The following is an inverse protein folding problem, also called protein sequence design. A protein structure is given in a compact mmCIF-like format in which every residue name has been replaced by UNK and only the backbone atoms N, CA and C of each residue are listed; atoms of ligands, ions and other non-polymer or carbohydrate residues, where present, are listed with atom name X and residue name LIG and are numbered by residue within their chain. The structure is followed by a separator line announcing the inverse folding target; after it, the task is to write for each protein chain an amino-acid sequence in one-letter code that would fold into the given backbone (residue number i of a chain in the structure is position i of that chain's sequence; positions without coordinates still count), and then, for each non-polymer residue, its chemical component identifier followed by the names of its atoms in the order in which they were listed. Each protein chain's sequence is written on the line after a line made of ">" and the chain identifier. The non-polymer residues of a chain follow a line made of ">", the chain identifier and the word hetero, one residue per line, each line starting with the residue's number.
data_IF_158439327834
#
_entry.id   IF_158439327834
#
_cell.length_a   1.000
_cell.length_b   1.000
_cell.length_c   1.000
_cell.angle_alpha   90.00
_cell.angle_beta   90.00
_cell.angle_gamma   90.00
#
_symmetry.space_group_name_H-M   'P 1'
#
loop_
_entity.id
_entity.type
_entity.pdbx_description
1 polymer ?
#
# COMPACT_ATOMS: atom_id res chain seq x y z
N UNK A 1 -46.93 23.45 17.63
CA UNK A 1 -46.42 22.16 16.67
C UNK A 1 -45.34 22.10 16.32
N UNK A 2 -45.07 23.71 15.73
CA UNK A 2 -44.05 23.80 14.97
C UNK A 2 -42.19 24.13 15.88
N UNK A 3 -42.49 24.41 16.75
CA UNK A 3 -41.54 24.45 17.85
C UNK A 3 -40.74 23.23 18.21
N UNK A 4 -41.32 22.19 18.21
CA UNK A 4 -41.02 20.89 18.59
C UNK A 4 -40.23 20.19 17.52
N UNK A 5 -41.07 20.46 16.29
CA UNK A 5 -40.75 20.19 15.01
C UNK A 5 -39.09 21.01 14.43
N UNK A 6 -38.65 21.87 15.24
CA UNK A 6 -37.78 22.56 14.61
C UNK A 6 -36.32 22.42 15.79
N UNK A 7 -36.78 22.12 17.13
CA UNK A 7 -36.37 21.79 17.91
C UNK A 7 -35.28 19.99 17.82
N UNK A 8 -36.05 19.11 16.83
CA UNK A 8 -35.72 17.91 16.44
C UNK A 8 -35.30 18.04 15.48
N UNK A 9 -35.32 18.95 14.71
CA UNK A 9 -34.55 19.36 13.07
C UNK A 9 -32.98 20.05 13.78
N UNK A 10 -33.26 20.31 14.60
CA UNK A 10 -31.55 21.09 15.48
C UNK A 10 -31.07 20.42 15.54
N UNK A 11 -31.85 19.03 16.61
CA UNK A 11 -31.50 17.82 17.50
C UNK A 11 -30.35 16.96 16.59
N UNK A 12 -31.28 16.84 15.05
CA UNK A 12 -30.34 15.81 14.21
C UNK A 12 -29.19 16.71 13.60
N UNK A 13 -29.46 18.11 13.38
CA UNK A 13 -28.06 18.80 12.41
C UNK A 13 -27.32 18.54 13.23
N UNK A 14 -27.16 18.71 14.70
CA UNK A 14 -26.18 18.69 15.54
C UNK A 14 -25.90 17.06 16.05
N UNK A 15 -26.50 16.31 15.48
CA UNK A 15 -26.25 14.69 15.29
C UNK A 15 -24.79 14.72 14.10
N UNK A 16 -25.92 14.95 13.21
CA UNK A 16 -25.00 15.19 11.44
C UNK A 16 -23.31 15.60 11.32
N UNK A 17 -23.37 16.87 11.99
CA UNK A 17 -22.51 17.59 12.54
C UNK A 17 -21.08 17.16 12.94
N UNK A 18 -21.77 16.08 14.26
CA UNK A 18 -20.79 15.54 15.10
C UNK A 18 -20.82 14.54 14.38
N UNK A 19 -21.32 13.42 13.52
CA UNK A 19 -21.10 12.16 13.26
C UNK A 19 -19.68 12.66 11.99
N UNK A 20 -19.84 13.83 11.32
CA UNK A 20 -18.77 14.55 9.94
C UNK A 20 -17.64 14.58 10.76
N UNK A 21 -17.57 15.26 11.84
CA UNK A 21 -16.27 15.36 12.82
C UNK A 21 -15.50 14.14 13.28
N UNK A 22 -16.67 12.96 13.83
CA UNK A 22 -15.98 12.34 14.10
C UNK A 22 -15.20 11.29 12.95
N UNK A 23 -16.55 11.41 11.71
CA UNK A 23 -15.87 10.89 10.60
C UNK A 23 -14.39 11.20 9.92
N UNK A 24 -14.11 12.61 9.84
CA UNK A 24 -12.96 13.17 9.63
C UNK A 24 -11.75 13.10 10.45
N UNK A 25 -11.88 12.59 11.50
CA UNK A 25 -10.83 12.40 12.66
C UNK A 25 -10.40 10.88 12.10
N UNK A 26 -11.70 9.99 12.44
CA UNK A 26 -11.34 8.51 12.15
C UNK A 26 -10.77 8.48 10.71
N UNK A 27 -11.26 9.28 9.28
CA UNK A 27 -10.32 8.49 7.97
C UNK A 27 -9.10 9.52 8.10
N UNK A 28 -8.85 10.66 9.21
CA UNK A 28 -7.50 11.07 9.10
C UNK A 28 -6.54 9.96 9.77
N UNK A 29 -6.91 9.63 11.00
CA UNK A 29 -6.34 8.16 11.66
C UNK A 29 -5.91 7.17 10.84
N UNK A 30 -6.92 6.87 9.99
CA UNK A 30 -6.94 5.71 8.91
C UNK A 30 -5.66 6.16 8.00
N UNK A 31 -5.72 7.45 7.54
CA UNK A 31 -4.53 7.45 6.55
C UNK A 31 -3.21 7.43 7.22
N UNK A 32 -3.32 8.75 8.14
CA UNK A 32 -2.02 7.78 8.78
C UNK A 32 -1.39 6.53 9.49
N UNK A 33 -2.44 5.13 9.50
CA UNK A 33 -2.08 4.31 10.02
C UNK A 33 -1.45 3.70 8.32
N UNK A 34 -2.30 4.19 7.60
CA UNK A 34 -1.96 3.55 6.18
C UNK A 34 -0.68 4.15 5.49
N UNK A 35 -0.35 5.03 5.63
CA UNK A 35 1.01 6.00 5.33
C UNK A 35 2.41 5.12 6.17
N UNK A 36 2.08 4.92 7.49
CA UNK A 36 2.86 4.19 8.53
C UNK A 36 2.99 2.53 8.14
N UNK A 37 2.20 2.12 7.38
CA UNK A 37 1.94 1.06 6.76
C UNK A 37 3.11 0.83 5.63
N UNK A 38 3.01 2.10 4.90
CA UNK A 38 3.62 1.80 3.61
C UNK A 38 4.87 2.34 3.94
N UNK A 39 5.43 2.85 5.32
CA UNK A 39 6.75 3.20 5.24
C UNK A 39 7.35 1.81 5.40
N UNK A 40 6.77 1.29 6.08
CA UNK A 40 7.19 -0.01 6.77
C UNK A 40 7.40 -0.99 6.23
N UNK A 41 6.57 -0.95 4.36
CA UNK A 41 6.74 -1.98 3.55
C UNK A 41 7.94 -1.17 2.44
N UNK A 42 7.96 -0.54 2.82
CA UNK A 42 9.79 0.27 1.86
C UNK A 42 10.47 -0.11 2.60
N UNK A 43 10.77 -0.48 4.14
CA UNK A 43 11.52 -0.64 4.95
C UNK A 43 11.93 -1.93 4.72
N UNK A 44 10.94 -2.84 4.66
CA UNK A 44 10.95 -4.76 4.37
C UNK A 44 12.14 -4.52 2.72
N UNK A 45 10.86 -3.86 1.86
CA UNK A 45 11.69 -4.11 0.62
C UNK A 45 13.31 -3.46 0.45
N UNK A 46 13.73 -2.53 1.22
CA UNK A 46 14.93 -2.23 1.36
C UNK A 46 15.77 -3.39 2.00
N UNK A 47 15.84 -3.54 3.05
CA UNK A 47 16.17 -4.59 3.54
C UNK A 47 16.30 -5.77 2.52
N UNK A 48 15.60 -6.20 2.43
CA UNK A 48 15.46 -7.70 1.50
C UNK A 48 16.45 -7.27 0.20
N UNK A 49 16.43 -6.31 -0.61
CA UNK A 49 16.90 -6.03 -1.71
C UNK A 49 18.33 -5.48 -1.15
N UNK A 50 19.31 -5.38 0.03
CA UNK A 50 20.29 -5.29 0.58
C UNK A 50 20.96 -6.72 0.50
N UNK A 51 20.26 -7.54 1.29
CA UNK A 51 20.85 -8.77 1.77
C UNK A 51 20.53 -9.40 0.27
N UNK A 52 19.42 -9.40 -0.86
CA UNK A 52 19.60 -10.19 -2.46
C UNK A 52 21.07 -9.69 -3.09
N UNK A 53 21.53 -8.39 -2.83
CA UNK A 53 22.20 -7.98 -3.77
C UNK A 53 24.24 -8.59 -2.97
N UNK A 54 23.93 -8.70 -1.65
CA UNK A 54 24.82 -9.14 -1.07
C UNK A 54 25.24 -10.63 -1.46
N UNK A 55 23.98 -11.80 -1.28
CA UNK A 55 23.98 -12.79 -1.85
C UNK A 55 24.39 -13.34 -3.17
N UNK A 56 23.55 -12.18 -3.79
CA UNK A 56 23.56 -12.21 -5.85
C UNK A 56 25.46 -11.92 -5.99
N UNK A 57 26.41 -11.44 -5.24
CA UNK A 57 27.76 -10.94 -5.77
C UNK A 57 28.58 -12.62 -5.46
N UNK A 58 27.91 -13.78 -4.57
CA UNK A 58 28.25 -14.79 -4.04
C UNK A 58 27.76 -16.13 -4.79
N UNK A 59 26.37 -15.71 -5.53
CA UNK A 59 25.41 -16.79 -6.23
C UNK A 59 24.99 -16.22 -7.71
N UNK A 60 25.47 -15.69 -8.21
CA UNK A 60 24.76 -15.18 -9.79
C UNK A 60 23.84 -15.73 -10.23
N UNK A 61 22.74 -14.95 -9.93
CA UNK A 61 21.18 -15.18 -10.73
C UNK A 61 21.01 -14.84 -12.06
N UNK A 62 20.65 -15.83 -13.45
CA UNK A 62 20.22 -15.17 -14.57
C UNK A 62 19.14 -14.49 -13.94
N UNK A 63 18.78 -12.91 -15.01
CA UNK A 63 17.81 -12.15 -15.00
C UNK A 63 16.64 -13.06 -16.01
N UNK A 64 16.58 -13.95 -16.60
CA UNK A 64 15.97 -14.46 -17.64
C UNK A 64 14.90 -15.47 -16.91
N UNK A 65 16.03 -16.58 -16.26
CA UNK A 65 15.69 -17.53 -15.26
C UNK A 65 14.65 -17.14 -14.42
N UNK A 66 14.89 -16.05 -13.32
CA UNK A 66 14.15 -14.64 -12.72
C UNK A 66 12.88 -14.50 -13.10
N UNK A 67 13.01 -14.07 -14.51
CA UNK A 67 11.47 -13.70 -15.38
C UNK A 67 10.89 -14.43 -15.40
N UNK A 68 11.43 -15.73 -16.47
CA UNK A 68 10.68 -16.80 -16.59
C UNK A 68 9.94 -17.48 -15.52
N UNK A 69 10.68 -17.25 -14.34
CA UNK A 69 10.22 -18.07 -12.88
C UNK A 69 8.91 -17.29 -12.77
N UNK A 70 9.04 -15.86 -12.58
CA UNK A 70 7.81 -14.37 -12.44
C UNK A 70 6.56 -15.04 -13.29
N UNK A 71 6.89 -15.37 -14.73
CA UNK A 71 5.95 -15.80 -15.94
C UNK A 71 5.43 -16.78 -15.34
N UNK A 72 5.57 -17.76 -14.91
CA UNK A 72 5.00 -19.07 -14.56
C UNK A 72 4.38 -19.00 -13.12
N UNK A 73 4.52 -18.01 -11.81
CA UNK A 73 4.14 -18.06 -11.06
C UNK A 73 2.54 -17.28 -11.32
N UNK A 74 2.99 -15.94 -12.38
CA UNK A 74 1.76 -15.12 -12.52
C UNK A 74 0.82 -15.49 -13.56
N UNK A 75 1.12 -16.33 -14.60
CA UNK A 75 0.35 -16.41 -15.73
C UNK A 75 0.59 -15.86 -16.74
N UNK A 76 0.28 -16.21 -18.33
CA UNK A 76 0.63 -15.55 -19.42
C UNK A 76 -0.63 -14.30 -18.97
N UNK A 77 -1.81 -14.08 -18.16
CA UNK A 77 -2.33 -12.49 -18.27
C UNK A 77 -1.77 -11.30 -17.40
N UNK A 78 -1.15 -11.62 -17.29
CA UNK A 78 -0.10 -10.48 -16.71
C UNK A 78 1.57 -10.68 -16.60
N UNK A 79 2.22 -9.87 -17.95
CA UNK A 79 3.23 -9.54 -17.59
C UNK A 79 3.68 -8.50 -16.70
N UNK A 80 4.32 -8.80 -15.78
CA UNK A 80 4.51 -7.94 -14.70
C UNK A 80 5.36 -6.40 -14.80
N UNK A 81 5.58 -5.69 -16.44
CA UNK A 81 6.62 -5.17 -16.25
C UNK A 81 7.33 -4.28 -15.30
N UNK A 82 6.86 -3.99 -13.75
CA UNK A 82 7.36 -4.07 -12.92
C UNK A 82 8.50 -4.57 -12.07
N UNK A 83 7.73 -5.84 -11.70
CA UNK A 83 8.68 -6.73 -11.79
C UNK A 83 9.86 -7.53 -12.17
N UNK A 84 9.65 -7.23 -13.79
CA UNK A 84 11.08 -7.93 -14.56
C UNK A 84 12.07 -6.67 -14.59
N UNK A 85 10.97 -5.15 -14.11
CA UNK A 85 12.40 -4.11 -13.89
C UNK A 85 12.58 -4.14 -12.61
N UNK A 86 12.12 -4.71 -11.82
CA UNK A 86 12.97 -4.75 -10.06
C UNK A 86 14.14 -6.07 -10.32
N UNK A 87 13.64 -7.21 -11.31
CA UNK A 87 15.26 -7.99 -11.44
C UNK A 87 16.19 -7.40 -12.21
N UNK A 88 15.58 -6.89 -13.17
CA UNK A 88 16.90 -6.26 -13.99
C UNK A 88 17.61 -4.69 -13.19
N UNK A 89 17.08 -4.07 -12.40
CA UNK A 89 17.56 -3.45 -11.39
C UNK A 89 18.55 -3.79 -10.15
N UNK A 90 18.08 -5.27 -9.99
CA UNK A 90 19.04 -5.83 -8.84
C UNK A 90 20.16 -6.61 -9.24
N UNK A 91 20.15 -7.38 -10.63
CA UNK A 91 21.02 -7.85 -11.15
C UNK A 91 22.20 -7.39 -12.04
N UNK A 92 21.96 -5.87 -12.00
CA UNK A 92 22.93 -5.18 -12.98
C UNK A 92 23.78 -5.15 -12.13
N UNK A 93 23.83 -5.04 -10.60
CA UNK A 93 25.13 -5.07 -9.75
C UNK A 93 25.89 -6.09 -9.92
#
# INVERSE_FOLDING_TARGET
>A
MSDFMMSQVQGLLNKVSDDIDRMGKTTSSQLDSVLGAIDDLAANIFATQAVLAILLKKHPVSAEEAKAWIKEQTGDQGATPKANAIVDLITSR
#
